data_IF_323137614673
#
_entry.id   IF_323137614673
#
_cell.length_a   1.000
_cell.length_b   1.000
_cell.length_c   1.000
_cell.angle_alpha   90.00
_cell.angle_beta   90.00
_cell.angle_gamma   90.00
#
_symmetry.space_group_name_H-M   'P 1'
#
loop_
_entity.id
_entity.type
_entity.pdbx_description
1 polymer ?
#
# COMPACT_ATOMS: atom_id res chain seq x y z
N UNK A 1 -1.53 -11.58 -2.63
CA UNK A 1 -1.08 -12.37 -3.37
C UNK A 1 -2.07 -13.91 -3.09
N UNK A 2 -1.74 -14.58 -2.59
CA UNK A 2 -2.20 -15.86 -2.28
C UNK A 2 -4.02 -15.69 -2.24
N UNK A 3 -4.20 -14.98 -1.67
CA UNK A 3 -5.85 -14.68 -1.67
C UNK A 3 -6.56 -13.89 -3.12
N UNK A 4 -5.67 -13.42 -3.68
CA UNK A 4 -6.32 -12.85 -4.97
C UNK A 4 -5.91 -14.04 -5.94
N UNK A 5 -5.12 -14.88 -5.68
CA UNK A 5 -4.77 -16.35 -6.22
C UNK A 5 -6.16 -17.29 -6.40
N UNK A 6 -6.67 -17.44 -5.36
CA UNK A 6 -7.59 -18.64 -4.80
C UNK A 6 -8.83 -18.01 -5.34
N UNK A 7 -9.01 -16.50 -5.90
CA UNK A 7 -9.99 -15.54 -6.44
C UNK A 7 -10.17 -15.76 -7.60
N UNK A 8 -8.98 -15.62 -8.24
CA UNK A 8 -9.00 -16.02 -9.70
C UNK A 8 -8.95 -17.57 -10.23
N UNK A 9 -8.71 -18.44 -9.10
CA UNK A 9 -9.02 -20.30 -9.18
C UNK A 9 -11.11 -20.17 -9.17
N UNK A 10 -11.37 -19.95 -8.20
CA UNK A 10 -12.85 -19.99 -7.78
C UNK A 10 -13.78 -19.52 -8.67
N UNK A 11 -13.72 -18.26 -9.47
CA UNK A 11 -14.29 -17.30 -10.21
C UNK A 11 -14.35 -17.45 -11.80
N UNK A 12 -15.34 -17.54 -12.21
CA UNK A 12 -15.18 -18.05 -13.44
C UNK A 12 -15.33 -16.46 -14.40
N UNK A 13 -14.12 -16.12 -16.01
CA UNK A 13 -13.51 -15.44 -16.42
C UNK A 13 -14.48 -14.22 -16.63
N UNK A 14 -15.98 -13.99 -16.57
CA UNK A 14 -16.01 -13.28 -16.87
C UNK A 14 -17.16 -12.19 -15.48
N UNK A 15 -16.71 -12.88 -13.96
CA UNK A 15 -17.03 -12.95 -12.86
C UNK A 15 -15.64 -12.63 -11.71
N UNK A 16 -14.35 -12.98 -12.62
CA UNK A 16 -13.52 -12.45 -12.17
C UNK A 16 -12.94 -11.24 -11.71
N UNK A 17 -13.23 -10.04 -12.35
CA UNK A 17 -13.18 -8.53 -11.55
C UNK A 17 -14.36 -8.24 -10.44
N UNK A 18 -15.19 -8.81 -10.49
CA UNK A 18 -16.47 -8.92 -9.06
C UNK A 18 -15.30 -9.52 -8.21
N UNK A 19 -15.06 -10.74 -8.13
CA UNK A 19 -14.48 -11.79 -6.84
C UNK A 19 -12.85 -10.60 -6.71
N UNK A 20 -12.53 -10.13 -7.47
CA UNK A 20 -11.35 -9.13 -7.12
C UNK A 20 -11.61 -7.60 -6.35
N UNK A 21 -13.16 -7.16 -6.42
CA UNK A 21 -13.74 -6.35 -5.40
C UNK A 21 -13.69 -6.46 -4.42
N UNK A 22 -13.98 -8.09 -3.86
CA UNK A 22 -14.20 -7.61 -2.40
C UNK A 22 -12.79 -8.11 -1.95
N UNK A 23 -11.42 -8.37 -2.47
CA UNK A 23 -10.41 -8.40 -1.95
C UNK A 23 -9.81 -7.22 -1.64
N UNK A 24 -10.15 -5.98 -2.58
CA UNK A 24 -10.23 -4.87 -2.42
C UNK A 24 -10.92 -3.90 -0.86
N UNK A 25 -12.30 -4.77 -1.28
CA UNK A 25 -13.04 -4.18 -0.03
C UNK A 25 -12.19 -4.38 1.44
N UNK A 26 -12.10 -5.77 1.11
CA UNK A 26 -11.16 -6.51 2.41
C UNK A 26 -10.31 -5.61 2.86
N UNK A 27 -9.40 -4.94 2.07
CA UNK A 27 -8.42 -4.35 2.53
C UNK A 27 -8.70 -2.42 3.04
N UNK A 28 -9.30 -2.61 2.04
CA UNK A 28 -10.35 -0.88 2.54
C UNK A 28 -10.57 -0.90 4.00
N UNK A 29 -11.16 -2.18 4.47
CA UNK A 29 -11.98 -2.41 6.18
C UNK A 29 -10.75 -2.78 6.59
N UNK A 30 -9.68 -3.42 6.35
CA UNK A 30 -8.00 -3.59 7.25
C UNK A 30 -7.38 -2.10 7.21
N UNK A 31 -7.26 -1.43 6.51
CA UNK A 31 -7.08 -0.25 6.52
C UNK A 31 -7.53 0.68 7.75
N UNK A 32 -9.18 0.61 7.60
CA UNK A 32 -9.23 1.96 8.67
C UNK A 32 -9.69 0.98 9.88
N UNK A 33 -10.06 -0.49 9.91
CA UNK A 33 -10.21 -1.04 11.47
C UNK A 33 -9.16 -1.46 11.81
N UNK A 34 -8.13 -1.73 10.95
CA UNK A 34 -6.95 -2.05 12.13
C UNK A 34 -6.10 -0.71 12.87
N UNK A 35 -6.44 0.39 13.10
CA UNK A 35 -5.69 1.69 13.32
C UNK A 35 -6.27 1.79 14.01
N UNK A 36 -7.99 1.72 14.09
CA UNK A 36 -9.24 2.51 14.73
C UNK A 36 -9.23 0.64 15.89
N UNK A 37 -9.07 -0.48 15.60
CA UNK A 37 -8.76 -1.29 17.00
C UNK A 37 -7.28 -0.78 17.72
N UNK A 38 -6.10 -0.57 16.93
CA UNK A 38 -4.77 -0.91 17.40
C UNK A 38 -4.87 1.01 18.28
N UNK A 39 -5.78 1.74 17.73
CA UNK A 39 -5.83 3.07 19.09
C UNK A 39 -6.90 2.58 19.77
N UNK A 40 -7.85 2.15 19.98
CA UNK A 40 -8.70 1.59 21.18
C UNK A 40 -8.10 0.82 22.15
N UNK A 41 -7.40 -0.35 21.73
CA UNK A 41 -6.45 -1.12 22.27
C UNK A 41 -5.67 -0.71 23.20
N UNK A 42 -4.78 0.58 22.77
CA UNK A 42 -3.95 1.10 23.54
C UNK A 42 -4.44 1.79 24.45
N UNK A 43 -5.74 2.35 24.50
CA UNK A 43 -6.45 2.65 25.56
C UNK A 43 -5.72 1.56 27.20
N UNK A 44 -6.13 0.58 27.01
CA UNK A 44 -6.11 -0.75 27.71
C UNK A 44 -4.58 -1.14 28.04
N UNK A 45 -4.10 -0.77 29.18
CA UNK A 45 -2.84 -0.92 29.77
C UNK A 45 -2.57 -1.80 30.54
N UNK A 46 -2.15 -3.14 30.04
CA UNK A 46 -2.33 -4.46 30.52
C UNK A 46 -0.99 -4.21 31.75
N UNK A 47 0.03 -3.39 31.71
CA UNK A 47 0.99 -3.39 32.91
C UNK A 47 0.06 -3.04 34.12
N UNK A 48 -0.84 -2.23 34.32
CA UNK A 48 -1.84 -1.91 35.03
C UNK A 48 -2.37 -3.60 36.01
N UNK A 49 -2.71 -4.49 34.92
CA UNK A 49 -2.96 -5.54 35.37
C UNK A 49 -2.27 -6.49 35.53
N UNK A 50 -1.51 -6.24 35.20
CA UNK A 50 -0.56 -7.66 34.99
C UNK A 50 1.42 -7.45 35.23
N UNK A 51 1.69 -6.58 36.73
CA UNK A 51 2.70 -5.92 36.77
C UNK A 51 4.22 -6.78 36.26
N UNK A 52 3.94 -8.24 36.88
CA UNK A 52 4.96 -9.62 37.04
C UNK A 52 5.37 -9.17 35.79
N UNK A 53 4.51 -9.63 34.59
CA UNK A 53 5.12 -9.83 33.14
C UNK A 53 5.76 -8.55 32.55
N UNK A 54 5.81 -7.70 33.47
CA UNK A 54 6.59 -6.29 32.72
C UNK A 54 8.38 -6.78 32.55
N UNK A 55 9.00 -7.39 33.50
CA UNK A 55 9.92 -8.40 33.16
C UNK A 55 10.40 -9.19 32.31
N UNK A 56 9.44 -10.04 31.41
CA UNK A 56 9.20 -10.55 30.41
C UNK A 56 8.91 -9.61 28.78
N UNK A 57 8.83 -8.47 29.17
CA UNK A 57 8.41 -7.20 27.61
C UNK A 57 7.17 -6.67 27.63
N UNK A 58 6.73 -7.29 29.02
CA UNK A 58 4.96 -6.03 28.33
C UNK A 58 5.11 -4.73 28.72
N UNK A 59 4.64 -4.06 27.81
CA UNK A 59 4.56 -2.77 27.27
C UNK A 59 3.22 -2.28 27.16
N UNK A 60 3.39 -1.06 27.51
CA UNK A 60 1.83 -0.38 26.90
C UNK A 60 1.11 -0.49 25.71
N UNK A 61 2.04 -1.14 24.49
CA UNK A 61 1.57 -1.77 23.54
C UNK A 61 1.19 -2.86 23.22
N UNK A 62 1.47 -3.44 23.77
CA UNK A 62 1.18 -5.01 24.47
C UNK A 62 -0.28 -5.52 23.89
N UNK A 63 -1.09 -4.81 24.39
CA UNK A 63 -2.83 -4.73 24.19
C UNK A 63 -2.82 -4.73 22.79
N UNK A 64 -2.99 -4.30 21.73
CA UNK A 64 -2.74 -4.18 20.43
C UNK A 64 -2.14 -5.42 19.17
N UNK A 65 -0.74 -5.97 20.56
CA UNK A 65 0.08 -6.95 19.67
C UNK A 65 -0.73 -8.32 19.52
N UNK A 66 -1.00 -8.40 21.31
CA UNK A 66 -2.18 -9.27 21.33
C UNK A 66 -3.06 -9.59 20.99
N UNK A 67 -3.66 -8.54 20.70
CA UNK A 67 -4.99 -8.41 19.69
C UNK A 67 -4.89 -8.92 18.08
N UNK A 68 -3.96 -8.26 17.94
CA UNK A 68 -3.51 -8.36 16.35
C UNK A 68 -3.12 -10.55 16.07
N UNK A 69 -2.29 -10.77 17.46
CA UNK A 69 -1.73 -12.28 17.49
C UNK A 69 -3.29 -13.27 17.46
N UNK A 70 -3.99 -12.73 18.67
CA UNK A 70 -5.23 -14.06 18.39
C UNK A 70 -6.00 -13.77 16.86
N UNK A 71 -6.44 -12.71 16.22
CA UNK A 71 -7.12 -12.27 15.08
C UNK A 71 -6.21 -13.33 14.61
N UNK A 72 -5.32 -13.04 14.38
CA UNK A 72 -3.74 -14.03 13.23
C UNK A 72 -4.11 -15.79 13.57
N UNK A 73 -3.76 -16.05 14.75
CA UNK A 73 -4.30 -17.55 15.21
C UNK A 73 -5.77 -17.71 14.62
N UNK A 74 -7.13 -16.86 15.32
CA UNK A 74 -8.30 -17.32 14.32
C UNK A 74 -8.05 -17.50 12.96
N UNK A 75 -7.57 -16.87 12.41
CA UNK A 75 -7.33 -16.66 10.99
C UNK A 75 -6.57 -18.00 10.47
N UNK A 76 -5.73 -18.20 11.16
CA UNK A 76 -4.93 -19.20 10.69
C UNK A 76 -5.99 -20.55 10.95
N UNK A 77 -6.58 -20.81 12.47
CA UNK A 77 -7.61 -22.00 12.58
C UNK A 77 -8.59 -22.31 11.42
N UNK A 78 -9.17 -20.95 11.13
CA UNK A 78 -10.23 -20.84 10.34
C UNK A 78 -10.01 -21.19 8.53
N UNK A 79 -8.58 -21.06 8.46
CA UNK A 79 -8.21 -21.84 7.22
C UNK A 79 -7.76 -23.03 7.37
N UNK A 80 -7.04 -23.46 8.28
CA UNK A 80 -7.05 -24.60 8.66
C UNK A 80 -7.81 -25.63 8.10
N UNK A 81 -9.14 -25.10 8.55
CA UNK A 81 -10.48 -25.93 8.87
C UNK A 81 -11.13 -25.99 8.27
N UNK A 82 -11.15 -25.06 7.37
CA UNK A 82 -12.39 -24.57 6.18
C UNK A 82 -11.67 -24.33 4.67
N UNK A 83 -10.32 -24.02 4.70
CA UNK A 83 -9.78 -23.85 3.62
C UNK A 83 -9.73 -25.34 2.80
N UNK A 84 -10.22 -25.42 1.48
CA UNK A 84 -9.69 -26.39 0.61
C UNK A 84 -8.96 -25.84 -0.40
N UNK A 85 -7.52 -26.82 -1.08
CA UNK A 85 -6.81 -25.87 -1.96
C UNK A 85 -7.17 -25.71 -3.42
N UNK A 86 -7.36 -24.03 -3.89
CA UNK A 86 -8.20 -23.95 -4.81
C UNK A 86 -7.21 -24.29 -6.65
N UNK A 87 -6.03 -25.26 -6.31
CA UNK A 87 -5.28 -25.24 -7.46
C UNK A 87 -5.54 -26.92 -7.54
N UNK A 88 -5.86 -26.96 -8.81
CA UNK A 88 -6.06 -28.50 -9.06
C UNK A 88 -4.67 -29.44 -9.03
N UNK A 89 -4.75 -30.93 -8.51
CA UNK A 89 -3.59 -31.91 -8.41
C UNK A 89 -2.96 -31.50 -9.69
N UNK A 90 -3.14 -31.90 -10.58
CA UNK A 90 -2.83 -31.60 -12.71
C UNK A 90 -1.50 -30.52 -12.48
N UNK A 91 -1.78 -29.14 -11.75
CA UNK A 91 -1.40 -28.26 -12.42
C UNK A 91 -0.42 -27.86 -10.91
N UNK A 92 -0.16 -28.63 -9.86
CA UNK A 92 0.59 -28.54 -8.95
C UNK A 92 2.62 -29.17 -8.85
N UNK A 93 2.90 -28.44 -9.35
CA UNK A 93 4.47 -28.69 -10.03
C UNK A 93 4.89 -28.14 -11.13
N UNK A 94 4.40 -27.63 -11.87
CA UNK A 94 4.41 -26.67 -12.96
C UNK A 94 5.10 -25.35 -13.10
N UNK A 95 5.11 -24.94 -11.71
CA UNK A 95 5.60 -23.58 -11.54
C UNK A 95 6.70 -23.50 -10.75
N UNK A 96 7.27 -24.70 -9.69
CA UNK A 96 8.62 -24.58 -9.35
C UNK A 96 9.80 -24.09 -9.56
N UNK A 97 9.60 -24.81 -10.68
CA UNK A 97 11.56 -24.71 -11.69
C UNK A 97 11.88 -22.90 -11.57
N UNK A 98 10.84 -21.79 -11.83
CA UNK A 98 11.51 -20.79 -12.20
C UNK A 98 11.05 -19.52 -11.47
N UNK A 99 11.15 -19.99 -10.27
CA UNK A 99 11.14 -19.01 -8.78
C UNK A 99 12.52 -18.75 -8.51
N UNK A 100 13.00 -18.25 -9.02
CA UNK A 100 14.60 -17.36 -8.23
C UNK A 100 14.39 -16.30 -7.79
N UNK A 101 14.30 -16.36 -6.22
CA UNK A 101 14.69 -15.47 -5.33
C UNK A 101 15.60 -14.21 -5.02
N UNK A 102 16.05 -14.06 -6.43
CA UNK A 102 17.28 -12.92 -6.30
C UNK A 102 16.23 -11.81 -7.15
N UNK A 103 16.26 -10.79 -5.97
CA UNK A 103 15.06 -9.36 -6.21
C UNK A 103 15.69 -8.39 -7.44
N UNK A 104 17.15 -8.69 -7.87
CA UNK A 104 17.89 -8.26 -9.36
C UNK A 104 16.90 -9.00 -10.33
N UNK A 105 16.73 -10.15 -10.23
CA UNK A 105 15.59 -10.25 -11.65
C UNK A 105 14.61 -9.66 -12.11
N UNK A 106 13.52 -8.88 -10.84
CA UNK A 106 12.47 -8.36 -10.76
C UNK A 106 12.68 -7.32 -11.65
N UNK A 107 13.53 -6.97 -12.19
CA UNK A 107 14.06 -5.32 -12.69
C UNK A 107 14.57 -5.60 -13.91
N UNK A 108 14.65 -6.99 -14.59
CA UNK A 108 14.58 -7.21 -16.06
C UNK A 108 13.84 -6.80 -17.06
N UNK A 109 14.19 -5.96 -17.92
CA UNK A 109 12.74 -5.57 -18.78
C UNK A 109 12.25 -6.95 -19.20
N UNK A 110 11.08 -6.53 -19.73
CA UNK A 110 9.80 -7.45 -19.96
C UNK A 110 9.86 -6.78 -21.39
N UNK A 111 9.59 -7.31 -22.57
CA UNK A 111 9.32 -6.92 -24.17
C UNK A 111 8.05 -6.33 -24.28
N UNK A 112 8.27 -5.69 -23.17
CA UNK A 112 6.41 -4.62 -22.62
C UNK A 112 7.17 -3.46 -22.60
N UNK A 113 7.60 -2.31 -23.11
CA UNK A 113 7.97 -0.97 -22.96
C UNK A 113 7.17 -0.50 -22.38
N UNK A 114 6.18 -0.59 -21.99
CA UNK A 114 5.09 0.21 -21.25
C UNK A 114 4.65 0.02 -19.99
N UNK A 115 4.88 -1.43 -19.90
CA UNK A 115 5.36 -2.15 -18.07
C UNK A 115 6.02 -1.62 -17.72
N UNK A 116 7.40 -1.31 -18.12
CA UNK A 116 8.69 -1.67 -17.60
C UNK A 116 8.63 -0.04 -17.22
N UNK A 117 8.69 0.98 -17.95
CA UNK A 117 7.94 2.59 -17.24
C UNK A 117 7.16 2.02 -15.96
N UNK A 118 6.04 1.38 -16.35
CA UNK A 118 4.87 1.40 -15.31
C UNK A 118 5.30 0.95 -13.60
N UNK A 119 5.97 0.04 -14.22
CA UNK A 119 6.73 -0.88 -12.99
C UNK A 119 7.90 -0.26 -11.82
N UNK A 120 8.44 0.43 -12.78
CA UNK A 120 9.87 1.29 -12.15
C UNK A 120 9.23 2.68 -11.52
N UNK A 121 8.19 2.80 -12.16
CA UNK A 121 7.21 4.19 -11.94
C UNK A 121 6.31 3.66 -10.36
N UNK A 122 5.88 2.84 -10.42
CA UNK A 122 4.97 2.43 -9.26
C UNK A 122 6.56 1.69 -8.07
N UNK A 123 7.42 1.11 -8.20
CA UNK A 123 8.36 0.81 -7.29
C UNK A 123 8.72 2.30 -6.67
N UNK A 124 9.19 3.56 -7.46
CA UNK A 124 9.94 4.43 -7.43
C UNK A 124 8.52 5.38 -5.98
N UNK A 125 7.32 5.58 -6.37
CA UNK A 125 6.01 5.88 -6.05
C UNK A 125 5.55 5.16 -4.50
N UNK A 126 6.01 4.02 -4.85
CA UNK A 126 5.45 3.46 -3.37
C UNK A 126 6.42 3.16 -2.37
N UNK A 127 7.77 3.24 -2.84
CA UNK A 127 9.13 3.40 -1.66
C UNK A 127 9.05 4.60 -1.36
N UNK A 128 8.86 5.99 -1.78
CA UNK A 128 8.56 7.15 -1.34
C UNK A 128 7.61 7.18 -0.39
N UNK A 129 6.37 6.44 -1.06
CA UNK A 129 5.28 6.86 0.03
C UNK A 129 5.07 5.28 1.21
N UNK A 130 5.63 4.66 0.92
CA UNK A 130 5.72 3.35 2.50
C UNK A 130 6.75 4.22 3.34
N UNK A 131 7.90 5.16 2.70
CA UNK A 131 9.13 5.22 3.90
C UNK A 131 7.88 6.45 4.42
N UNK A 132 7.12 7.49 3.83
CA UNK A 132 6.65 8.56 4.59
C UNK A 132 5.46 8.04 5.70
N UNK A 133 4.82 6.64 5.22
CA UNK A 133 3.76 6.23 5.83
C UNK A 133 4.31 5.57 7.20
N UNK A 134 5.98 5.30 7.03
CA UNK A 134 6.07 4.34 8.11
C UNK A 134 6.64 5.87 9.17
N UNK A 135 6.99 6.86 8.93
CA UNK A 135 8.06 7.76 9.65
C UNK A 135 6.35 8.89 10.10
N UNK A 136 5.13 8.75 9.44
CA UNK A 136 4.58 9.76 10.01
C UNK A 136 4.24 9.46 11.17
N UNK A 137 3.84 8.53 12.09
CA UNK A 137 3.41 8.53 13.42
C UNK A 137 4.91 9.33 13.90
N UNK A 138 5.72 8.94 13.96
CA UNK A 138 6.87 9.31 14.50
C UNK A 138 7.01 11.06 14.41
N UNK A 139 6.09 11.49 13.40
CA UNK A 139 6.41 13.28 13.52
C UNK A 139 5.04 13.76 13.96
N UNK A 140 3.91 13.00 13.83
CA UNK A 140 3.07 13.32 14.42
C UNK A 140 3.34 13.28 16.28
N UNK A 141 4.01 12.34 16.65
CA UNK A 141 4.09 12.33 18.06
C UNK A 141 4.90 13.63 18.48
N UNK A 142 6.17 13.05 17.83
CA UNK A 142 7.37 14.49 18.25
C UNK A 142 7.11 15.86 17.94
N UNK A 143 5.69 16.31 17.47
CA UNK A 143 5.83 17.80 16.94
C UNK A 143 4.42 18.19 17.62
N UNK A 144 3.32 16.89 17.59
CA UNK A 144 2.04 17.39 18.33
C UNK A 144 1.46 16.47 19.18
N UNK A 145 2.83 15.89 19.67
CA UNK A 145 2.17 15.10 20.73
C UNK A 145 1.24 14.11 20.72
N UNK A 146 0.86 13.57 19.17
CA UNK A 146 -0.08 12.72 18.88
C UNK A 146 -0.06 11.35 19.80
N UNK A 147 -1.28 10.72 21.08
CA UNK A 147 -1.43 9.44 21.52
C UNK A 147 -1.67 8.69 20.15
N UNK A 148 -1.47 7.05 21.24
CA UNK A 148 -1.99 6.20 19.87
C UNK A 148 -3.55 6.50 19.26
N UNK A 149 -4.51 7.30 19.55
CA UNK A 149 -6.03 7.45 19.53
C UNK A 149 -5.56 8.35 18.06
N UNK A 150 -4.71 9.38 18.59
CA UNK A 150 -4.62 10.27 17.26
C UNK A 150 -4.19 9.80 16.20
N UNK A 151 -3.13 9.07 16.34
CA UNK A 151 -2.08 8.19 15.15
C UNK A 151 -3.52 7.74 14.51
N UNK A 152 -4.94 6.89 15.06
CA UNK A 152 -5.76 6.22 14.46
C UNK A 152 -6.80 7.12 13.93
N UNK A 153 -6.93 8.07 14.73
CA UNK A 153 -8.09 9.13 13.54
C UNK A 153 -6.93 9.92 12.63
N UNK A 154 -6.42 9.59 12.37
CA UNK A 154 -5.18 9.72 10.79
C UNK A 154 -5.51 8.96 10.36
N UNK A 155 -5.01 7.93 10.54
CA UNK A 155 -5.01 6.57 9.61
C UNK A 155 -6.69 6.18 9.36
N UNK A 156 -7.63 6.52 10.12
CA UNK A 156 -8.90 6.26 9.52
C UNK A 156 -9.24 7.52 8.57
N UNK A 157 -8.98 8.73 8.99
CA UNK A 157 -8.97 9.89 7.81
C UNK A 157 -8.63 9.56 6.67
N UNK A 158 -7.36 9.03 6.41
CA UNK A 158 -6.67 8.73 5.17
C UNK A 158 -7.51 7.49 4.54
N UNK A 159 -8.01 6.76 4.93
CA UNK A 159 -8.59 5.39 4.68
C UNK A 159 -9.99 5.78 4.21
N UNK A 160 -10.82 7.10 4.87
CA UNK A 160 -11.63 7.36 4.45
C UNK A 160 -12.16 8.04 3.32
N UNK A 161 -10.60 8.98 3.00
CA UNK A 161 -10.62 9.93 1.96
C UNK A 161 -10.06 8.73 0.72
N UNK A 162 -9.21 7.68 0.64
CA UNK A 162 -8.98 7.00 0.00
C UNK A 162 -10.33 6.37 -0.74
N UNK A 163 -11.34 5.90 0.81
CA UNK A 163 -12.77 4.57 0.21
C UNK A 163 -13.60 5.60 -1.17
N UNK A 164 -13.51 7.17 -0.14
CA UNK A 164 -14.22 8.11 -1.37
C UNK A 164 -13.97 8.58 -2.58
N UNK A 165 -12.41 8.71 -2.37
CA UNK A 165 -12.14 9.00 -4.15
C UNK A 165 -12.05 7.49 -5.23
N UNK A 166 -11.71 6.68 -4.08
CA UNK A 166 -11.24 4.84 -5.01
C UNK A 166 -12.76 5.22 -5.58
N UNK A 167 -13.81 4.78 -4.80
CA UNK A 167 -15.30 4.28 -4.63
C UNK A 167 -16.35 5.14 -5.75
N UNK A 168 -15.62 6.60 -5.41
CA UNK A 168 -16.41 7.63 -6.37
C UNK A 168 -16.01 8.16 -7.34
N UNK A 169 -14.96 9.12 -7.37
CA UNK A 169 -13.98 9.39 -8.73
C UNK A 169 -13.77 8.41 -9.55
N UNK A 170 -12.23 7.56 -8.78
CA UNK A 170 -11.40 6.73 -9.52
C UNK A 170 -12.65 6.19 -10.97
N UNK A 171 -13.33 5.06 -9.66
CA UNK A 171 -14.49 4.33 -11.04
C UNK A 171 -14.87 4.98 -11.39
N UNK A 172 -15.61 6.15 -11.56
CA UNK A 172 -16.42 7.15 -12.49
C UNK A 172 -15.42 7.53 -13.77
N UNK A 173 -14.37 8.32 -13.55
CA UNK A 173 -13.65 8.65 -14.37
C UNK A 173 -12.67 8.22 -14.98
N UNK A 174 -12.29 6.66 -14.67
CA UNK A 174 -10.94 6.49 -14.63
C UNK A 174 -10.82 6.05 -16.32
N UNK A 175 -12.11 5.89 -16.82
CA UNK A 175 -11.98 5.05 -18.20
C UNK A 175 -12.41 6.82 -19.35
N UNK A 176 -12.89 7.70 -18.76
CA UNK A 176 -13.31 8.75 -19.36
C UNK A 176 -11.73 9.46 -19.59
N UNK A 177 -10.50 9.98 -18.25
CA UNK A 177 -9.73 10.57 -18.09
C UNK A 177 -8.83 9.79 -18.65
N UNK A 178 -8.70 8.53 -18.13
CA UNK A 178 -7.49 7.70 -19.03
C UNK A 178 -6.61 7.47 -18.02
N UNK A 179 -6.12 6.14 -17.43
CA UNK A 179 -5.35 5.16 -16.43
C UNK A 179 -4.18 6.17 -16.04
N UNK A 180 -3.23 6.89 -17.85
CA UNK A 180 -2.22 7.46 -17.58
C UNK A 180 -2.57 9.06 -16.81
N UNK A 181 -3.03 9.87 -17.54
CA UNK A 181 -3.48 11.14 -16.89
C UNK A 181 -4.22 11.29 -15.31
N UNK A 182 -4.45 9.82 -15.11
CA UNK A 182 -5.07 10.05 -13.59
C UNK A 182 -3.91 9.32 -12.80
N UNK A 183 -3.20 8.77 -13.02
CA UNK A 183 -1.76 8.50 -12.43
C UNK A 183 -1.02 9.91 -12.26
N UNK A 184 -0.76 10.58 -13.16
CA UNK A 184 -0.23 11.92 -13.16
C UNK A 184 -0.61 12.87 -12.58
N UNK A 185 -1.84 12.87 -12.26
CA UNK A 185 -2.59 13.90 -11.56
C UNK A 185 -2.28 13.20 -10.00
N UNK A 186 -2.35 11.86 -9.65
CA UNK A 186 -2.07 12.00 -8.10
C UNK A 186 -0.72 11.97 -7.82
N UNK A 187 -0.16 11.73 -8.75
CA UNK A 187 1.55 12.22 -8.38
C UNK A 187 1.83 13.31 -8.09
N UNK A 188 1.37 14.21 -8.95
CA UNK A 188 1.17 15.57 -8.75
C UNK A 188 0.57 16.36 -7.71
N UNK A 189 -0.45 15.40 -7.32
CA UNK A 189 -1.20 15.78 -5.49
C UNK A 189 0.07 15.70 -4.91
N UNK A 190 0.32 14.23 -4.98
CA UNK A 190 1.55 13.57 -3.80
C UNK A 190 2.06 15.11 -3.13
N UNK A 191 2.72 14.90 -4.06
CA UNK A 191 4.20 16.50 -3.99
C UNK A 191 3.66 17.68 -2.97
N UNK A 192 2.87 18.00 -3.63
CA UNK A 192 2.13 19.29 -2.36
C UNK A 192 1.73 18.95 -0.93
N UNK A 193 1.38 17.45 -0.83
CA UNK A 193 0.66 16.62 0.31
C UNK A 193 2.06 16.60 1.36
N UNK A 194 3.21 15.73 0.74
CA UNK A 194 4.35 15.33 1.43
C UNK A 194 5.01 17.10 1.40
N UNK A 195 5.39 17.90 1.19
CA UNK A 195 5.61 19.09 1.84
C UNK A 195 4.50 19.84 2.63
N UNK A 196 3.60 19.49 2.38
CA UNK A 196 2.88 20.03 3.39
C UNK A 196 2.69 19.46 4.97
N UNK A 197 2.73 18.24 4.53
CA UNK A 197 3.33 17.45 6.10
C UNK A 197 4.52 17.77 6.59
N UNK A 198 5.75 18.00 5.75
CA UNK A 198 6.80 17.90 6.14
C UNK A 198 6.98 19.73 6.38
N UNK A 199 6.17 20.15 6.51
CA UNK A 199 5.95 21.77 7.30
C UNK A 199 4.92 21.55 8.60
N UNK A 200 4.35 20.84 8.87
CA UNK A 200 2.87 20.27 9.70
C UNK A 200 3.84 20.63 11.01
N UNK A 201 3.52 22.16 11.57
CA UNK A 201 3.59 22.12 13.49
C UNK A 201 2.48 22.41 13.56
N UNK A 202 1.20 22.09 13.02
CA UNK A 202 -0.43 21.79 13.71
C UNK A 202 -1.27 20.70 13.18
N UNK A 203 -2.37 20.23 13.87
CA UNK A 203 -3.13 19.43 13.51
C UNK A 203 -3.86 19.58 11.57
N UNK A 204 -3.90 20.78 11.92
CA UNK A 204 -4.11 21.50 10.75
C UNK A 204 -4.14 21.31 9.58
N UNK A 205 -2.67 22.19 9.67
CA UNK A 205 -1.39 21.62 8.33
C UNK A 205 -1.65 20.12 7.87
N UNK A 206 -1.13 18.97 8.97
CA UNK A 206 -1.30 17.83 8.74
C UNK A 206 -2.55 16.94 8.26
N UNK A 207 -3.45 17.77 8.59
CA UNK A 207 -4.48 16.75 7.45
C UNK A 207 -4.96 17.43 6.45
N UNK A 208 -4.83 18.26 6.40
CA UNK A 208 -4.49 19.07 4.88
C UNK A 208 -3.64 18.37 3.79
N UNK A 209 -2.54 18.21 4.31
CA UNK A 209 -1.25 17.22 3.70
C UNK A 209 -1.62 16.23 3.57
N UNK A 210 -2.32 15.11 4.51
CA UNK A 210 -3.02 14.14 4.32
C UNK A 210 -3.86 13.99 3.65
N UNK A 211 -4.88 14.61 3.46
CA UNK A 211 -5.75 15.27 2.24
C UNK A 211 -5.79 14.75 0.97
N UNK A 212 -4.55 15.65 0.85
CA UNK A 212 -3.83 15.81 -0.26
C UNK A 212 -3.11 14.38 -0.50
N UNK A 213 -2.55 13.96 0.10
CA UNK A 213 -1.28 12.27 0.25
C UNK A 213 -2.27 11.29 -0.04
N UNK A 214 -3.74 11.13 0.82
CA UNK A 214 -4.63 10.57 0.63
C UNK A 214 -5.40 10.27 -0.71
N UNK A 215 -5.65 11.49 -1.38
CA UNK A 215 -6.35 11.65 -2.53
C UNK A 215 -5.05 11.25 -3.71
N UNK A 216 -3.99 11.80 -3.51
CA UNK A 216 -3.08 11.32 -4.39
C UNK A 216 -3.16 9.51 -5.34
N UNK A 217 -2.56 9.21 -3.95
CA UNK A 217 -2.48 7.96 -3.42
C UNK A 217 -3.69 6.94 -4.18
N UNK A 218 -4.89 7.64 -3.97
CA UNK A 218 -6.13 6.54 -4.50
C UNK A 218 -6.21 6.75 -6.10
N UNK A 219 -5.64 7.83 -6.60
CA UNK A 219 -5.61 7.95 -7.90
C UNK A 219 -4.44 6.58 -8.94
N UNK A 220 -3.45 6.75 -7.99
CA UNK A 220 -2.21 5.87 -8.38
C UNK A 220 -1.94 4.74 -8.59
N UNK A 221 -2.84 3.95 -7.42
CA UNK A 221 -2.58 2.67 -7.31
C UNK A 221 -3.41 1.63 -7.71
N UNK A 222 -4.60 2.18 -8.50
CA UNK A 222 -5.32 1.32 -9.46
C UNK A 222 -5.47 1.73 -10.75
N UNK A 223 -4.90 2.94 -11.18
CA UNK A 223 -4.48 3.35 -12.43
C UNK A 223 -3.39 2.79 -12.92
N UNK A 224 -1.71 2.43 -12.22
CA UNK A 224 -0.90 1.99 -12.25
C UNK A 224 -1.17 0.30 -12.36
N UNK A 225 -1.82 -0.10 -11.93
CA UNK A 225 -2.24 -1.46 -11.95
C UNK A 225 -2.95 -1.66 -13.07
N UNK A 226 -4.33 -1.39 -13.86
CA UNK A 226 -4.67 -0.92 -14.75
C UNK A 226 -3.48 -1.08 -16.24
N UNK A 227 -2.73 0.05 -16.29
CA UNK A 227 -1.66 0.25 -16.99
C UNK A 227 -1.31 -1.29 -17.05
N UNK A 228 -0.60 -1.65 -16.54
CA UNK A 228 0.36 -2.99 -16.65
C UNK A 228 -0.47 -4.19 -17.47
N UNK A 229 -1.81 -4.09 -17.10
CA UNK A 229 -2.87 -5.20 -17.84
C UNK A 229 -2.64 -4.59 -19.22
N UNK A 230 -3.22 -3.47 -19.30
CA UNK A 230 -3.61 -2.59 -20.93
C UNK A 230 -2.40 -2.88 -21.66
N UNK A 231 -1.18 -2.36 -21.13
CA UNK A 231 0.32 -3.04 -21.96
C UNK A 231 0.57 -4.14 -21.76
N UNK A 232 0.17 -5.28 -21.12
CA UNK A 232 0.17 -6.74 -21.27
C UNK A 232 -0.33 -7.70 -22.32
N UNK A 233 -0.21 -8.30 -23.09
CA UNK A 233 -0.91 -9.28 -23.44
C UNK A 233 -1.28 -10.30 -22.90
N UNK A 234 -2.55 -10.88 -22.79
CA UNK A 234 -3.27 -11.82 -22.53
C UNK A 234 -2.93 -12.69 -21.66
N UNK A 235 -2.32 -13.69 -22.15
CA UNK A 235 -1.30 -14.72 -22.24
C UNK A 235 0.12 -14.69 -21.08
N UNK A 236 0.20 -12.91 -20.51
CA UNK A 236 1.85 -13.02 -20.11
C UNK A 236 0.91 -11.65 -18.89
N UNK A 237 -0.24 -11.64 -18.44
CA UNK A 237 -0.42 -10.80 -17.34
C UNK A 237 -0.86 -11.18 -16.01
N UNK A 238 -0.86 -12.59 -16.13
CA UNK A 238 0.01 -13.15 -14.24
C UNK A 238 1.66 -12.96 -14.39
N UNK A 239 2.12 -13.09 -15.09
CA UNK A 239 3.64 -12.52 -15.03
C UNK A 239 3.92 -11.41 -14.51
N UNK A 240 3.23 -9.75 -15.72
CA UNK A 240 3.57 -8.69 -15.01
C UNK A 240 2.86 -8.77 -13.64
N UNK A 241 1.69 -8.42 -13.69
CA UNK A 241 1.35 -8.14 -12.86
C UNK A 241 2.11 -8.84 -11.37
N UNK A 242 2.53 -10.03 -11.36
CA UNK A 242 3.72 -10.79 -10.58
C UNK A 242 4.13 -10.23 -10.18
N UNK A 243 5.58 -9.34 -11.45
CA UNK A 243 6.74 -8.28 -11.19
C UNK A 243 6.47 -7.37 -10.35
N UNK A 244 5.10 -6.59 -11.13
CA UNK A 244 4.67 -5.16 -10.92
C UNK A 244 4.28 -5.20 -8.80
N UNK A 245 3.48 -6.36 -8.30
CA UNK A 245 3.23 -6.27 -6.81
C UNK A 245 4.26 -6.85 -6.18
N UNK A 246 6.01 -7.85 -6.86
CA UNK A 246 6.98 -8.06 -6.27
C UNK A 246 7.72 -6.67 -6.07
N UNK A 247 7.77 -6.10 -7.09
CA UNK A 247 8.29 -4.50 -6.98
C UNK A 247 7.61 -3.80 -5.70
N UNK A 248 6.68 -3.52 -5.59
CA UNK A 248 5.82 -3.06 -4.52
C UNK A 248 6.09 -3.57 -3.24
N UNK A 249 6.47 -5.12 -2.81
CA UNK A 249 6.69 -5.24 -1.54
C UNK A 249 7.96 -4.47 -1.34
N UNK A 250 9.22 -5.12 -2.52
CA UNK A 250 10.26 -5.05 -2.26
C UNK A 250 10.30 -3.21 -1.54
N UNK A 251 9.71 -2.18 -2.66
CA UNK A 251 9.67 -0.93 -2.12
C UNK A 251 9.01 -1.02 -0.56
N UNK A 252 7.95 -1.33 -0.32
CA UNK A 252 8.07 -1.04 0.86
C UNK A 252 8.89 -1.95 2.19
N UNK A 253 9.92 -2.49 1.83
CA UNK A 253 10.91 -2.96 2.93
C UNK A 253 12.11 -2.09 2.31
N UNK A 254 12.30 -1.41 1.76
CA UNK A 254 13.83 -0.31 0.95
C UNK A 254 12.91 1.39 1.25
N UNK A 255 11.83 1.47 1.35
CA UNK A 255 11.37 2.61 1.46
C UNK A 255 11.18 3.20 3.26
N UNK A 256 10.68 2.64 4.04
CA UNK A 256 11.02 2.72 5.44
C UNK A 256 12.19 2.77 5.91
N UNK A 257 13.15 2.46 5.11
CA UNK A 257 14.72 2.03 5.68
C UNK A 257 15.19 3.29 5.44
N UNK A 258 15.01 3.81 4.30
CA UNK A 258 15.55 4.41 3.44
C UNK A 258 14.91 6.03 4.11
N UNK A 259 13.77 5.92 4.34
CA UNK A 259 12.76 7.22 5.33
C UNK A 259 13.45 7.28 6.45
N UNK A 260 13.69 6.13 7.31
CA UNK A 260 14.41 6.46 8.63
C UNK A 260 15.82 6.47 8.94
N UNK A 261 16.39 6.40 8.07
CA UNK A 261 17.83 6.68 8.64
C UNK A 261 17.96 8.36 7.67
N UNK A 262 16.83 8.83 6.88
CA UNK A 262 17.08 10.37 6.65
C UNK A 262 16.15 11.07 7.73
N UNK A 263 15.31 10.18 8.15
CA UNK A 263 14.78 11.07 9.51
C UNK A 263 15.57 11.74 10.97
N UNK A 264 16.12 10.34 11.12
CA UNK A 264 17.29 10.22 12.24
C UNK A 264 18.26 10.87 12.58
N UNK A 265 18.71 11.00 11.07
CA UNK A 265 20.15 11.51 10.64
C UNK A 265 20.14 12.85 10.49
N UNK A 266 18.95 13.75 9.45
CA UNK A 266 18.77 14.72 9.19
C UNK A 266 17.74 15.78 9.56
N UNK A 267 17.03 14.76 10.35
CA UNK A 267 15.73 15.95 11.18
C UNK A 267 14.05 14.91 10.31
N UNK A 268 13.23 15.59 11.11
CA UNK A 268 12.24 14.92 10.76
C UNK A 268 11.16 15.11 9.37
N UNK A 269 11.48 16.40 9.38
CA UNK A 269 11.10 17.02 7.85
C UNK A 269 11.77 16.59 6.28
N UNK A 270 12.77 15.65 6.54
CA UNK A 270 13.33 15.62 5.32
C UNK A 270 13.62 14.92 4.81
N UNK A 271 12.69 13.58 5.55
CA UNK A 271 11.73 12.13 4.96
C UNK A 271 10.86 12.80 3.56
N UNK A 272 10.20 13.80 4.09
CA UNK A 272 8.91 14.00 3.20
C UNK A 272 9.63 15.29 1.99
N UNK A 273 10.31 16.31 2.52
CA UNK A 273 11.15 17.16 1.31
C UNK A 273 11.86 16.17 0.24
N UNK A 274 12.24 15.01 0.49
CA UNK A 274 13.38 14.26 -0.24
C UNK A 274 12.72 13.78 -1.14
N UNK A 275 11.18 13.08 -0.48
CA UNK A 275 10.19 12.33 -1.27
C UNK A 275 9.51 12.66 -1.90
N UNK A 276 9.06 13.96 -1.90
CA UNK A 276 8.58 15.30 -2.48
C UNK A 276 9.34 15.75 -4.09
N UNK A 277 10.41 15.66 -3.78
CA UNK A 277 11.64 15.93 -4.90
C UNK A 277 11.79 14.41 -5.82
N UNK A 278 12.00 13.25 -4.90
CA UNK A 278 12.20 12.23 -5.93
C UNK A 278 10.89 11.76 -6.47
N UNK A 279 9.21 12.15 -5.77
CA UNK A 279 8.49 11.89 -6.73
C UNK A 279 8.55 12.37 -8.12
N UNK A 280 9.79 13.30 -8.47
CA UNK A 280 9.71 14.00 -9.79
C UNK A 280 9.86 13.51 -10.97
N UNK A 281 10.91 12.17 -10.12
CA UNK A 281 11.09 10.73 -11.14
C UNK A 281 10.05 10.04 -11.62
N UNK A 282 9.23 9.47 -10.87
CA UNK A 282 8.32 9.22 -11.01
C UNK A 282 7.13 9.63 -12.02
N UNK A 283 7.29 11.00 -11.79
CA UNK A 283 5.93 11.75 -12.91
C UNK A 283 6.92 12.23 -14.06
N UNK A 284 8.04 12.20 -13.98
CA UNK A 284 8.69 12.54 -15.86
C UNK A 284 8.29 11.46 -15.99
N UNK A 285 8.79 9.82 -15.67
CA UNK A 285 8.74 8.61 -16.51
C UNK A 285 7.39 8.19 -16.60
N UNK A 286 6.69 8.46 -15.84
CA UNK A 286 5.26 8.47 -16.06
C UNK A 286 4.48 9.09 -17.31
N UNK A 287 5.57 10.15 -17.23
CA UNK A 287 4.69 11.38 -18.65
C UNK A 287 5.24 10.49 -19.71
N UNK A 288 6.38 9.75 -19.98
CA UNK A 288 6.49 9.25 -21.61
C UNK A 288 5.90 7.70 -21.80
N UNK A 289 4.98 7.84 -20.94
CA UNK A 289 4.28 6.30 -21.61
C UNK A 289 3.70 6.65 -22.50
N UNK A 290 3.20 5.58 -23.35
CA UNK A 290 2.54 5.52 -24.36
C UNK A 290 1.18 5.83 -23.99
N UNK A 291 0.44 6.31 -24.99
CA UNK A 291 -0.88 6.31 -25.18
C UNK A 291 -1.66 4.98 -24.93
N UNK A 292 -2.49 4.49 -24.14
CA UNK A 292 -3.17 2.92 -23.93
C UNK A 292 -4.17 3.25 -25.23
N UNK A 293 -3.90 2.20 -26.18
CA UNK A 293 -5.11 2.11 -27.44
C UNK A 293 -6.29 1.49 -26.61
N UNK A 294 -6.95 2.48 -26.82
CA UNK A 294 -8.16 2.40 -25.94
C UNK A 294 -8.89 1.81 -27.32
N UNK A 295 -9.13 -0.08 -26.67
CA UNK A 295 -9.94 -0.98 -27.54
C UNK A 295 -11.14 -0.43 -28.16
#
# INVERSE_FOLDING_TARGET
>A
STATAVVADVTQKENRSKGMVFVGIAFAFGFILGPAIGGLSAKINLMEYFPSLIKYGLNPFSTPALIACVLSCINLVFLTLKFKESLPPEKRGESINDRSFNPIKLFRPLPYPGVNLTNIGHFLFLMAFSGMEFTLTFLAFERMAYTPMDNAYMFIFIGFIIALVQGGYVRRKAGIIGEKSMSLRGLALLIPGLILIGLAESSFILYVGLAFLATGSSLIIPCLTSLVSIYTPSQYQGQSIGIFRSLGALARVIGPIVASITYWRYGSAVPYFSGAIFLLIPLYMLSKLPQPKLA
#
